data_IF_598993865032
#
_entry.id   IF_598993865032
#
_cell.length_a   1.000
_cell.length_b   1.000
_cell.length_c   1.000
_cell.angle_alpha   90.00
_cell.angle_beta   90.00
_cell.angle_gamma   90.00
#
_symmetry.space_group_name_H-M   'P 1'
#
loop_
_entity.id
_entity.type
_entity.pdbx_description
1 polymer ?
#
# COMPACT_ATOMS: atom_id res chain seq x y z
N UNK A 1 3.79 27.27 -26.78
CA UNK A 1 3.93 27.09 -25.59
C UNK A 1 2.56 25.42 -25.70
N UNK A 2 2.98 24.19 -26.13
CA UNK A 2 2.03 23.71 -26.69
C UNK A 2 3.15 22.32 -26.17
N UNK A 3 1.90 21.12 -25.17
CA UNK A 3 2.69 19.91 -24.92
C UNK A 3 2.26 19.66 -23.66
N UNK A 4 1.98 20.25 -22.65
CA UNK A 4 1.03 19.74 -22.04
C UNK A 4 -0.20 19.45 -22.10
N UNK A 5 -0.57 18.17 -22.20
CA UNK A 5 -2.57 18.07 -21.99
C UNK A 5 -2.78 16.77 -22.14
N UNK A 6 -2.69 15.89 -23.23
CA UNK A 6 -3.39 15.09 -23.24
C UNK A 6 -3.16 13.59 -21.76
N UNK A 7 -2.14 13.05 -21.70
CA UNK A 7 -1.57 11.75 -20.64
C UNK A 7 -2.15 12.42 -18.87
N UNK A 8 -2.40 13.84 -18.75
CA UNK A 8 -2.46 14.61 -17.17
C UNK A 8 -3.66 14.53 -17.24
N UNK A 9 -4.34 15.63 -18.11
CA UNK A 9 -6.13 15.20 -18.23
C UNK A 9 -6.87 14.38 -18.80
N UNK A 10 -5.88 12.78 -19.20
CA UNK A 10 -6.66 11.71 -18.85
C UNK A 10 -6.29 10.85 -17.31
N UNK A 11 -5.37 11.16 -16.46
CA UNK A 11 -5.33 10.68 -15.10
C UNK A 11 -6.55 11.65 -14.32
N UNK A 12 -6.48 12.95 -14.66
CA UNK A 12 -7.60 13.73 -13.47
C UNK A 12 -8.72 13.71 -13.66
N UNK A 13 -9.50 12.89 -15.21
CA UNK A 13 -10.56 12.02 -15.11
C UNK A 13 -10.50 10.68 -14.37
N UNK A 14 -9.60 9.96 -13.86
CA UNK A 14 -9.61 8.67 -13.36
C UNK A 14 -9.48 9.13 -11.59
N UNK A 15 -8.26 10.22 -11.59
CA UNK A 15 -8.47 10.55 -9.87
C UNK A 15 -8.42 11.78 -9.61
N UNK A 16 -9.49 12.56 -9.84
CA UNK A 16 -9.81 14.30 -9.80
C UNK A 16 -8.93 14.88 -8.55
N UNK A 17 -8.34 15.46 -8.22
CA UNK A 17 -7.87 15.91 -6.94
C UNK A 17 -8.58 17.23 -7.16
N UNK A 18 -9.42 17.87 -5.61
CA UNK A 18 -9.87 18.84 -5.07
C UNK A 18 -9.27 19.94 -5.78
N UNK A 19 -9.33 21.27 -6.33
CA UNK A 19 -8.98 22.58 -6.85
C UNK A 19 -8.21 22.80 -5.98
N UNK A 20 -8.89 23.69 -4.16
CA UNK A 20 -7.86 23.60 -3.64
C UNK A 20 -7.03 23.13 -3.27
N UNK A 21 -6.63 21.91 -3.05
CA UNK A 21 -5.56 21.16 -2.56
C UNK A 21 -4.46 20.82 -3.90
N UNK A 22 -4.52 21.33 -5.01
CA UNK A 22 -3.88 20.77 -6.14
C UNK A 22 -1.91 21.70 -6.23
N UNK A 23 -2.24 22.84 -5.51
CA UNK A 23 -0.76 23.67 -5.17
C UNK A 23 -0.46 22.61 -4.18
N UNK A 24 -0.67 21.93 -3.18
CA UNK A 24 -0.26 21.46 -1.57
C UNK A 24 0.32 19.72 -1.99
N UNK A 25 -0.06 19.66 -3.34
CA UNK A 25 0.04 18.17 -3.43
C UNK A 25 1.04 17.53 -4.70
N UNK A 26 1.85 16.78 -4.15
CA UNK A 26 2.75 15.86 -5.15
C UNK A 26 2.35 15.89 -6.48
N UNK A 27 3.32 16.40 -8.00
CA UNK A 27 2.85 16.61 -9.48
C UNK A 27 3.28 14.88 -9.27
N UNK A 28 2.12 14.38 -10.23
CA UNK A 28 2.09 13.23 -10.75
C UNK A 28 3.01 13.13 -12.25
N UNK A 29 4.27 12.15 -11.80
CA UNK A 29 5.14 11.89 -13.13
C UNK A 29 4.46 10.77 -14.11
N UNK A 30 3.88 9.91 -13.08
CA UNK A 30 3.58 8.52 -14.43
C UNK A 30 2.74 9.30 -15.46
N UNK A 31 2.74 8.60 -16.42
CA UNK A 31 2.31 9.27 -17.79
C UNK A 31 1.81 7.74 -18.75
N UNK A 32 0.21 7.34 -18.83
CA UNK A 32 0.13 6.68 -19.52
C UNK A 32 1.01 6.90 -21.44
N UNK A 33 1.47 5.53 -21.48
CA UNK A 33 2.13 6.00 -23.20
C UNK A 33 1.52 4.59 -23.68
N UNK A 34 1.36 5.62 -25.24
CA UNK A 34 0.60 4.62 -26.08
C UNK A 34 1.49 3.44 -26.47
N UNK A 35 0.88 2.64 -26.70
CA UNK A 35 2.19 0.78 -27.12
C UNK A 35 3.18 0.55 -25.69
N UNK A 36 2.89 0.96 -25.05
CA UNK A 36 4.27 0.71 -23.63
C UNK A 36 3.45 0.24 -22.06
N UNK A 37 2.43 0.96 -22.41
CA UNK A 37 1.60 1.12 -20.81
C UNK A 37 -0.08 -0.23 -21.00
N UNK A 38 0.28 -0.45 -19.85
CA UNK A 38 -0.99 -2.42 -20.31
C UNK A 38 -2.28 -1.50 -20.69
N UNK A 39 -2.53 -1.17 -21.71
CA UNK A 39 -3.84 -1.08 -22.41
C UNK A 39 -5.61 -2.15 -21.69
N UNK A 40 -6.49 -1.94 -21.85
CA UNK A 40 -7.65 -2.82 -21.84
C UNK A 40 -7.75 -3.60 -23.02
N UNK A 41 -7.59 -3.13 -24.17
CA UNK A 41 -7.23 -4.30 -25.43
C UNK A 41 -6.43 -5.41 -24.95
N UNK A 42 -5.03 -4.91 -24.52
CA UNK A 42 -4.00 -5.63 -24.29
C UNK A 42 -4.00 -6.25 -22.84
N UNK A 43 -4.72 -6.02 -22.06
CA UNK A 43 -4.86 -7.04 -21.33
C UNK A 43 -6.21 -8.08 -21.47
N UNK A 44 -7.17 -7.66 -22.34
CA UNK A 44 -8.23 -8.51 -22.94
C UNK A 44 -7.53 -9.95 -23.72
N UNK A 45 -6.62 -9.26 -24.70
CA UNK A 45 -6.03 -10.31 -25.56
C UNK A 45 -4.55 -10.82 -25.09
N UNK A 46 -4.81 -11.30 -23.37
CA UNK A 46 -3.69 -11.81 -22.30
C UNK A 46 -4.65 -12.93 -22.11
N UNK A 47 -5.73 -13.26 -22.32
CA UNK A 47 -6.31 -14.12 -21.75
C UNK A 47 -7.03 -15.41 -22.88
N UNK A 48 -7.12 -16.82 -22.07
CA UNK A 48 -7.71 -17.58 -23.21
C UNK A 48 -8.66 -17.77 -23.54
N UNK A 49 -9.33 -18.51 -24.55
CA UNK A 49 -11.11 -18.88 -24.63
C UNK A 49 -11.38 -18.82 -23.49
N UNK A 50 -11.20 -20.08 -22.26
CA UNK A 50 -11.63 -19.93 -21.52
C UNK A 50 -11.70 -19.36 -20.24
N UNK A 51 -10.58 -18.19 -20.59
CA UNK A 51 -10.31 -17.13 -19.59
C UNK A 51 -9.79 -17.12 -18.54
N UNK A 52 -8.26 -17.95 -19.07
CA UNK A 52 -6.78 -18.53 -18.41
C UNK A 52 -6.17 -17.45 -18.61
N UNK A 53 -5.35 -16.76 -17.74
CA UNK A 53 -4.58 -15.54 -18.09
C UNK A 53 -2.63 -15.75 -18.15
N UNK A 54 -2.31 -15.24 -19.43
CA UNK A 54 -0.96 -15.42 -19.34
C UNK A 54 -0.30 -14.17 -18.69
N UNK A 55 -0.07 -14.18 -17.08
CA UNK A 55 0.50 -13.33 -16.36
C UNK A 55 1.90 -12.97 -16.89
N UNK A 56 2.84 -13.91 -17.49
CA UNK A 56 3.84 -13.87 -17.87
C UNK A 56 3.92 -12.24 -18.79
N UNK A 57 3.35 -12.69 -20.03
CA UNK A 57 2.96 -11.40 -20.91
C UNK A 57 2.45 -10.04 -20.51
N UNK A 58 1.80 -9.93 -19.60
CA UNK A 58 1.13 -8.79 -18.39
C UNK A 58 1.70 -7.96 -17.70
N UNK A 59 2.70 -9.12 -17.00
CA UNK A 59 3.71 -8.75 -16.22
C UNK A 59 5.00 -7.72 -16.94
N UNK A 60 5.41 -8.83 -18.69
CA UNK A 60 6.63 -7.78 -19.16
C UNK A 60 5.74 -6.47 -19.34
N UNK A 61 4.64 -6.29 -19.45
CA UNK A 61 3.66 -4.90 -20.31
C UNK A 61 3.94 -3.67 -18.94
N UNK A 62 3.27 -4.51 -18.14
CA UNK A 62 3.56 -3.28 -16.85
C UNK A 62 5.00 -3.19 -16.65
N UNK A 63 6.18 -3.58 -16.55
CA UNK A 63 7.24 -3.42 -15.93
C UNK A 63 8.05 -2.57 -17.14
N UNK A 64 7.41 -2.34 -18.46
CA UNK A 64 7.56 -1.23 -19.32
C UNK A 64 7.03 -0.15 -19.38
N UNK A 65 5.66 -0.02 -18.75
CA UNK A 65 5.05 1.50 -18.95
C UNK A 65 3.66 1.43 -18.11
N UNK A 66 3.64 0.52 -17.09
CA UNK A 66 2.83 0.29 -16.05
C UNK A 66 1.24 0.34 -16.28
N UNK A 67 0.29 0.04 -15.59
CA UNK A 67 -1.18 -0.23 -16.15
C UNK A 67 -1.75 1.14 -16.19
N UNK A 68 -2.44 0.92 -17.29
CA UNK A 68 -3.81 1.93 -17.83
C UNK A 68 -4.79 2.14 -16.63
N UNK A 69 -4.82 3.16 -15.77
CA UNK A 69 -5.98 3.58 -14.66
C UNK A 69 -7.32 2.64 -15.24
N UNK A 70 -7.79 2.81 -16.38
CA UNK A 70 -9.10 1.89 -16.09
C UNK A 70 -9.02 0.79 -16.52
N UNK A 71 -8.21 0.01 -16.25
CA UNK A 71 -8.11 -1.90 -16.15
C UNK A 71 -7.47 -2.16 -14.45
N UNK A 72 -6.88 -0.82 -13.63
CA UNK A 72 -6.31 -0.63 -12.75
C UNK A 72 -6.16 -1.50 -11.79
N UNK A 73 -7.47 -1.56 -11.12
CA UNK A 73 -8.63 -2.72 -10.15
C UNK A 73 -8.70 -4.18 -10.82
N UNK A 74 -8.83 -4.52 -11.72
CA UNK A 74 -8.89 -5.61 -12.84
C UNK A 74 -7.54 -6.79 -12.77
N UNK A 75 -6.78 -5.91 -13.16
CA UNK A 75 -5.23 -6.04 -12.93
C UNK A 75 -4.88 -6.27 -11.45
N UNK A 76 -5.11 -5.41 -10.84
CA UNK A 76 -4.94 -5.32 -9.18
C UNK A 76 -5.22 -7.16 -8.43
N UNK A 77 -6.45 -7.34 -8.84
CA UNK A 77 -7.07 -8.91 -8.07
C UNK A 77 -5.95 -10.07 -8.91
N UNK A 78 -5.31 -9.38 -9.85
CA UNK A 78 -4.11 -10.86 -9.92
C UNK A 78 -2.98 -10.05 -9.26
N UNK A 79 -2.55 -9.25 -9.18
CA UNK A 79 -1.51 -8.48 -8.82
C UNK A 79 -0.81 -9.05 -7.27
N UNK A 80 -2.64 -8.96 -6.63
CA UNK A 80 -2.51 -9.10 -5.15
C UNK A 80 -2.42 -10.25 -4.56
N UNK A 81 -2.95 -11.35 -5.61
CA UNK A 81 -3.15 -12.44 -5.90
C UNK A 81 -4.66 -13.33 -5.60
N UNK A 82 -5.41 -12.27 -5.41
CA UNK A 82 -6.93 -12.78 -5.21
C UNK A 82 -7.84 -13.69 -6.25
N UNK A 83 -7.15 -13.60 -7.91
CA UNK A 83 -7.34 -14.81 -8.58
C UNK A 83 -5.86 -15.20 -9.17
N UNK A 84 -6.18 -16.61 -9.44
CA UNK A 84 -5.34 -17.28 -9.97
C UNK A 84 -4.71 -16.96 -11.38
N UNK A 85 -3.73 -16.88 -11.96
CA UNK A 85 -3.85 -16.64 -13.43
C UNK A 85 -4.52 -17.71 -13.99
N UNK A 86 -4.18 -19.26 -13.89
CA UNK A 86 -4.56 -20.43 -14.11
C UNK A 86 -6.01 -20.82 -14.11
N UNK A 87 -6.92 -20.02 -13.15
CA UNK A 87 -8.22 -20.14 -13.45
C UNK A 87 -9.16 -19.64 -14.58
N UNK A 88 -10.48 -20.18 -14.44
CA UNK A 88 -11.40 -19.75 -15.77
C UNK A 88 -11.88 -18.92 -15.38
N UNK A 89 -12.41 -17.79 -16.29
CA UNK A 89 -13.75 -17.00 -16.04
C UNK A 89 -14.97 -17.52 -14.90
N UNK A 90 -15.27 -18.62 -15.15
CA UNK A 90 -16.39 -19.32 -14.42
C UNK A 90 -15.87 -19.77 -12.96
N UNK A 91 -14.83 -19.72 -12.45
CA UNK A 91 -13.79 -20.04 -11.28
C UNK A 91 -13.75 -19.00 -10.73
N UNK A 92 -13.47 -17.84 -11.31
CA UNK A 92 -13.08 -16.35 -10.70
C UNK A 92 -14.67 -15.57 -10.66
N UNK A 93 -15.69 -16.25 -11.05
CA UNK A 93 -17.30 -15.51 -10.89
C UNK A 93 -17.80 -16.70 -9.74
N UNK A 94 -17.59 -17.51 -9.83
CA UNK A 94 -17.95 -18.28 -8.26
C UNK A 94 -17.19 -18.04 -7.56
N UNK A 95 -15.65 -17.82 -7.24
CA UNK A 95 -14.84 -17.30 -6.32
C UNK A 95 -15.26 -15.94 -5.72
N UNK A 96 -15.53 -14.65 -6.42
CA UNK A 96 -15.90 -13.60 -6.31
C UNK A 96 -17.40 -13.72 -5.89
N UNK A 97 -18.30 -14.74 -6.09
CA UNK A 97 -19.60 -14.40 -5.24
C UNK A 97 -19.61 -15.08 -3.69
N UNK A 98 -18.80 -16.11 -3.77
CA UNK A 98 -18.07 -16.65 -2.59
C UNK A 98 -17.81 -15.85 -2.00
N UNK A 99 -17.05 -14.81 -2.12
CA UNK A 99 -16.17 -14.13 -0.96
C UNK A 99 -16.86 -12.89 -0.78
N UNK A 100 -18.16 -12.25 -1.77
CA UNK A 100 -19.03 -11.44 -1.63
C UNK A 100 -19.79 -11.76 -0.30
N UNK A 101 -20.44 -13.31 -0.47
CA UNK A 101 -21.41 -13.87 0.57
C UNK A 101 -20.81 -13.89 1.84
N UNK A 102 -19.35 -14.02 2.19
CA UNK A 102 -18.89 -14.05 2.94
C UNK A 102 -18.18 -12.38 3.83
N UNK A 103 -17.79 -11.65 3.05
CA UNK A 103 -17.78 -10.77 3.57
C UNK A 103 -19.68 -9.89 4.12
N UNK A 104 -20.55 -10.47 3.51
CA UNK A 104 -21.73 -9.81 3.80
C UNK A 104 -21.86 -10.68 5.15
N UNK A 105 -21.86 -11.48 5.25
CA UNK A 105 -22.07 -12.19 6.92
C UNK A 105 -20.69 -11.86 7.71
N UNK A 106 -19.86 -11.54 7.46
CA UNK A 106 -19.49 -10.54 8.87
C UNK A 106 -19.45 -8.98 8.59
N UNK A 107 -20.09 -8.36 7.33
CA UNK A 107 -20.92 -7.60 7.59
C UNK A 107 -22.34 -7.54 8.89
N UNK A 108 -22.78 -8.12 8.28
CA UNK A 108 -24.32 -8.39 8.83
C UNK A 108 -23.49 -8.62 10.46
N UNK A 109 -22.67 -9.33 10.67
CA UNK A 109 -22.12 -9.83 12.55
C UNK A 109 -21.83 -8.53 12.90
N UNK A 110 -20.54 -7.34 12.26
CA UNK A 110 -20.45 -6.54 13.03
C UNK A 110 -21.56 -5.36 13.08
N UNK A 111 -22.54 -5.34 12.20
CA UNK A 111 -23.74 -4.84 11.91
C UNK A 111 -24.37 -4.92 13.24
N UNK A 112 -25.24 -5.99 13.71
CA UNK A 112 -25.77 -6.62 14.90
C UNK A 112 -24.98 -6.10 15.94
N UNK A 113 -23.61 -6.00 15.74
CA UNK A 113 -22.92 -5.33 17.16
C UNK A 113 -23.18 -3.85 17.48
N UNK A 114 -22.62 -3.08 16.29
CA UNK A 114 -22.91 -2.16 16.38
C UNK A 114 -23.36 -1.41 14.97
N UNK A 115 -24.38 -0.44 15.03
CA UNK A 115 -25.64 -0.69 13.78
C UNK A 115 -25.24 0.17 12.84
N UNK A 116 -24.04 0.85 13.00
CA UNK A 116 -23.33 2.06 12.20
C UNK A 116 -23.12 1.24 10.80
N UNK A 117 -22.30 0.18 11.30
CA UNK A 117 -21.64 -0.66 10.41
C UNK A 117 -22.61 -0.88 9.00
N UNK A 118 -21.81 -0.82 7.65
CA UNK A 118 -22.84 -0.83 6.24
C UNK A 118 -23.81 -0.09 6.75
N UNK A 119 -24.17 1.37 7.23
CA UNK A 119 -25.19 2.48 7.43
C UNK A 119 -25.09 3.18 5.96
N UNK A 120 -23.67 3.12 5.37
CA UNK A 120 -23.35 4.30 4.80
C UNK A 120 -22.55 5.49 5.93
N UNK A 121 -22.77 5.42 6.70
CA UNK A 121 -22.02 6.32 7.88
C UNK A 121 -20.98 5.71 8.60
N UNK A 122 -20.36 6.43 9.30
CA UNK A 122 -19.44 6.02 10.23
C UNK A 122 -19.31 7.22 11.65
N UNK A 123 -18.16 6.45 12.29
CA UNK A 123 -18.42 7.35 13.48
C UNK A 123 -16.75 7.81 13.87
N UNK A 124 -16.94 9.11 14.70
CA UNK A 124 -15.19 9.20 14.87
C UNK A 124 -15.16 9.71 16.35
N UNK A 125 -15.75 9.75 16.98
CA UNK A 125 -16.63 9.50 18.06
C UNK A 125 -16.58 8.09 19.30
N UNK A 126 -15.72 7.80 20.70
CA UNK A 126 -15.67 6.59 21.14
C UNK A 126 -17.19 6.47 20.98
N UNK A 127 -18.01 4.93 21.13
CA UNK A 127 -18.64 4.76 21.37
C UNK A 127 -18.72 3.62 22.64
N UNK A 128 -17.98 3.05 23.35
CA UNK A 128 -17.55 2.30 24.84
C UNK A 128 -17.19 3.06 25.26
N UNK A 129 -17.00 3.71 26.74
CA UNK A 129 -15.90 4.07 27.94
C UNK A 129 -14.49 2.51 27.69
N UNK A 130 -13.04 2.88 28.32
CA UNK A 130 -12.10 1.83 28.12
C UNK A 130 -13.08 0.85 29.52
N UNK A 131 -13.58 1.14 30.35
CA UNK A 131 -14.46 -0.14 31.18
C UNK A 131 -15.65 -0.93 30.32
N UNK A 132 -15.72 -0.83 29.15
CA UNK A 132 -16.80 -1.56 28.24
C UNK A 132 -18.06 -0.89 28.57
N UNK A 133 -18.56 0.18 28.88
CA UNK A 133 -19.75 0.90 29.33
C UNK A 133 -19.99 1.57 27.51
N UNK A 134 -21.19 1.59 27.41
CA UNK A 134 -21.87 2.03 26.06
C UNK A 134 -22.23 3.76 26.38
N UNK A 135 -21.60 4.20 25.43
CA UNK A 135 -21.73 5.49 25.22
C UNK A 135 -23.05 6.24 24.37
N UNK A 136 -23.51 6.65 24.90
CA UNK A 136 -25.18 6.95 23.33
C UNK A 136 -24.47 8.04 22.51
N UNK A 137 -24.64 7.70 21.21
CA UNK A 137 -23.75 8.14 20.22
C UNK A 137 -25.25 8.41 19.22
N UNK A 138 -25.79 9.67 18.63
CA UNK A 138 -26.33 9.56 17.95
C UNK A 138 -26.62 8.74 16.67
N UNK A 139 -27.69 7.90 16.27
CA UNK A 139 -27.67 7.07 14.93
C UNK A 139 -26.94 6.09 15.40
N UNK A 140 -25.92 5.73 16.53
CA UNK A 140 -25.32 4.34 16.89
C UNK A 140 -26.14 3.76 17.74
N UNK A 141 -26.50 2.21 17.52
CA UNK A 141 -26.83 1.27 19.06
C UNK A 141 -25.90 0.46 18.88
N UNK A 142 -25.28 0.31 19.80
CA UNK A 142 -24.46 -1.00 20.60
C UNK A 142 -25.37 -1.98 21.66
N UNK A 143 -25.02 -3.54 21.57
CA UNK A 143 -26.03 -4.08 22.01
C UNK A 143 -25.50 -4.14 23.41
N UNK A 144 -26.08 -3.48 24.57
CA UNK A 144 -26.12 -3.57 25.60
C UNK A 144 -24.39 -3.80 26.38
N UNK A 145 -24.42 -4.23 27.99
CA UNK A 145 -22.81 -3.97 28.31
C UNK A 145 -22.37 -5.29 27.75
N UNK A 146 -21.02 -4.93 27.10
CA UNK A 146 -19.79 -5.61 26.50
C UNK A 146 -19.27 -6.66 27.21
N UNK A 147 -20.15 -8.21 27.40
CA UNK A 147 -19.08 -8.60 27.99
C UNK A 147 -18.18 -9.49 27.84
N UNK A 148 -17.95 -9.53 26.36
CA UNK A 148 -16.89 -10.12 25.08
C UNK A 148 -15.58 -9.55 25.27
N UNK A 149 -14.54 -9.14 25.85
CA UNK A 149 -13.35 -8.21 25.52
C UNK A 149 -12.82 -8.25 24.07
N UNK A 150 -13.35 -8.98 23.57
CA UNK A 150 -12.85 -9.26 21.59
C UNK A 150 -13.89 -8.10 21.14
N UNK A 151 -15.01 -7.95 21.50
CA UNK A 151 -15.98 -7.35 21.05
C UNK A 151 -15.51 -5.88 21.92
N UNK A 152 -15.21 -5.87 23.25
CA UNK A 152 -14.89 -4.29 23.41
C UNK A 152 -13.55 -4.13 23.20
N UNK A 153 -12.78 -4.44 22.91
CA UNK A 153 -11.36 -4.47 22.16
C UNK A 153 -12.06 -3.66 20.62
N UNK A 154 -12.55 -4.41 19.99
CA UNK A 154 -13.03 -4.15 18.68
C UNK A 154 -13.56 -2.58 18.34
N UNK A 155 -14.03 -2.44 19.50
CA UNK A 155 -15.51 -1.59 19.94
C UNK A 155 -14.85 -0.07 20.00
N UNK A 156 -13.59 -0.05 20.78
CA UNK A 156 -12.84 1.00 21.04
C UNK A 156 -11.69 1.58 20.31
N UNK A 157 -11.15 0.52 19.16
CA UNK A 157 -10.42 1.29 17.65
C UNK A 157 -11.59 1.62 16.70
N UNK A 158 -12.65 1.66 16.82
CA UNK A 158 -13.95 2.01 15.76
C UNK A 158 -13.45 3.16 15.67
N UNK A 159 -13.64 3.99 16.64
CA UNK A 159 -13.55 5.59 16.60
C UNK A 159 -11.80 5.86 15.94
N UNK A 160 -11.07 5.62 16.11
CA UNK A 160 -9.85 5.84 15.95
C UNK A 160 -10.07 5.19 14.18
N UNK A 161 -10.22 4.36 13.77
CA UNK A 161 -10.59 4.02 12.53
C UNK A 161 -11.36 5.36 11.59
N UNK A 162 -12.11 5.77 12.01
CA UNK A 162 -12.96 6.99 11.70
C UNK A 162 -12.39 8.13 11.90
N UNK A 163 -11.61 8.82 12.76
CA UNK A 163 -10.41 9.92 12.42
C UNK A 163 -9.44 9.40 11.80
N UNK A 164 -8.94 8.40 11.38
CA UNK A 164 -7.80 8.36 10.13
C UNK A 164 -8.38 8.51 8.43
N UNK A 165 -10.04 7.77 8.50
CA UNK A 165 -10.53 8.13 7.52
C UNK A 165 -10.55 8.93 6.74
N UNK A 166 -11.11 10.57 7.67
CA UNK A 166 -10.93 11.62 7.66
C UNK A 166 -9.94 12.00 7.16
N UNK A 167 -9.15 12.00 7.60
CA UNK A 167 -7.59 12.45 7.21
C UNK A 167 -6.95 11.65 6.10
N UNK A 168 -7.74 10.61 5.37
CA UNK A 168 -7.26 9.79 4.61
C UNK A 168 -7.07 10.61 3.00
N UNK A 169 -6.45 10.70 2.09
CA UNK A 169 -6.02 11.05 1.36
C UNK A 169 -7.35 12.27 0.61
N UNK A 170 -7.59 13.50 1.53
CA UNK A 170 -8.69 14.59 1.33
C UNK A 170 -8.30 15.32 0.34
N UNK A 171 -7.49 15.24 -0.52
CA UNK A 171 -6.99 15.93 -1.83
C UNK A 171 -7.93 15.31 -2.55
N UNK A 172 -8.48 14.12 -3.25
CA UNK A 172 -8.72 13.35 -3.88
C UNK A 172 -10.40 13.46 -3.92
N UNK A 173 -10.78 14.07 -4.81
CA UNK A 173 -12.48 14.41 -4.70
C UNK A 173 -13.24 12.89 -4.61
N UNK A 174 -12.73 12.10 -4.51
CA UNK A 174 -13.01 10.95 -4.09
C UNK A 174 -13.82 10.64 -3.12
N UNK A 175 -13.42 11.42 -1.99
CA UNK A 175 -12.90 11.08 -0.64
C UNK A 175 -14.32 12.21 -0.03
N UNK A 176 -14.56 13.34 -1.18
CA UNK A 176 -15.85 14.16 -1.21
C UNK A 176 -17.30 13.50 -0.70
N UNK A 177 -17.28 12.50 -1.08
CA UNK A 177 -18.37 11.77 -0.77
C UNK A 177 -18.17 10.67 0.26
N UNK A 178 -19.31 11.11 1.11
CA UNK A 178 -19.14 9.93 2.23
C UNK A 178 -19.66 8.60 2.20
N UNK A 179 -20.45 8.27 1.12
CA UNK A 179 -20.30 7.25 1.35
C UNK A 179 -19.30 5.77 1.04
N UNK A 180 -17.87 6.82 -0.17
CA UNK A 180 -16.80 6.44 -0.13
C UNK A 180 -15.81 6.37 0.99
N UNK A 181 -16.33 7.04 2.13
CA UNK A 181 -15.57 7.36 3.46
C UNK A 181 -16.39 6.42 4.29
N UNK A 182 -17.38 6.15 4.24
CA UNK A 182 -18.16 4.92 4.89
C UNK A 182 -17.93 3.74 4.45
N UNK A 183 -18.01 3.49 3.07
CA UNK A 183 -16.72 2.04 1.98
C UNK A 183 -15.46 2.14 2.92
N UNK A 184 -14.35 2.96 3.01
CA UNK A 184 -13.19 2.48 3.34
C UNK A 184 -13.64 2.24 4.97
N UNK A 185 -13.79 2.41 5.84
CA UNK A 185 -14.34 2.77 7.22
C UNK A 185 -14.72 0.97 7.58
N UNK A 186 -16.08 0.89 6.73
CA UNK A 186 -16.64 -0.45 7.12
C UNK A 186 -15.48 -1.45 6.51
N UNK A 187 -14.62 -1.36 5.33
CA UNK A 187 -13.54 -2.31 4.91
C UNK A 187 -12.54 -2.53 6.30
N UNK A 188 -12.31 -1.60 6.59
CA UNK A 188 -11.65 -1.36 7.81
C UNK A 188 -11.86 -1.84 9.76
N UNK A 189 -13.22 -1.81 9.80
CA UNK A 189 -13.56 -1.91 10.94
C UNK A 189 -13.96 -3.73 10.51
N UNK A 190 -14.26 -4.26 9.05
CA UNK A 190 -14.45 -5.28 9.50
C UNK A 190 -13.26 -6.79 9.34
N UNK A 191 -12.58 -5.78 8.39
CA UNK A 191 -10.77 -5.87 8.74
C UNK A 191 -10.58 -6.42 10.19
N UNK A 192 -10.19 -5.39 10.78
CA UNK A 192 -9.87 -5.63 11.99
C UNK A 192 -10.94 -6.61 13.39
N UNK A 193 -12.20 -6.69 12.98
CA UNK A 193 -12.63 -7.79 13.48
C UNK A 193 -12.60 -9.25 12.92
N UNK A 194 -12.48 -9.57 11.63
CA UNK A 194 -11.96 -10.77 11.15
C UNK A 194 -10.31 -11.26 11.79
N UNK A 195 -9.54 -9.97 11.50
CA UNK A 195 -7.91 -10.64 11.79
C UNK A 195 -8.11 -9.60 13.55
N UNK A 196 -8.22 -10.34 14.61
CA UNK A 196 -8.03 -9.95 16.09
C UNK A 196 -6.71 -9.89 16.46
N UNK A 197 -5.97 -10.76 15.91
CA UNK A 197 -3.86 -10.88 16.33
C UNK A 197 -3.39 -9.37 15.94
N UNK A 198 -4.05 -8.92 14.80
CA UNK A 198 -3.53 -7.49 14.34
C UNK A 198 -4.24 -6.19 14.73
N UNK A 199 -5.44 -6.85 14.84
CA UNK A 199 -6.80 -5.20 14.62
C UNK A 199 -6.33 -4.37 13.23
N UNK A 200 -6.69 -2.96 13.68
CA UNK A 200 -6.21 -2.14 13.39
C UNK A 200 -5.10 -1.35 13.90
N UNK A 201 -4.28 -0.93 13.14
CA UNK A 201 -3.56 -0.02 13.58
C UNK A 201 -3.09 1.33 12.23
N UNK A 202 -2.85 2.55 12.98
CA UNK A 202 -2.66 3.51 12.27
C UNK A 202 -1.81 3.65 10.90
N UNK A 203 -1.92 3.73 9.93
CA UNK A 203 -1.47 3.67 8.79
C UNK A 203 -2.35 2.50 7.53
N UNK A 204 -2.56 1.53 8.17
CA UNK A 204 -3.66 1.03 7.48
C UNK A 204 -4.34 1.52 6.52
N UNK A 205 -5.05 2.81 6.87
CA UNK A 205 -6.27 3.41 5.91
C UNK A 205 -5.33 3.65 4.29
N UNK A 206 -3.92 4.09 4.72
CA UNK A 206 -3.46 4.37 3.44
C UNK A 206 -2.90 3.37 2.62
N UNK A 207 -3.07 2.08 2.92
CA UNK A 207 -3.00 0.96 2.34
C UNK A 207 -4.51 0.21 1.63
N UNK A 208 -5.62 0.89 2.48
CA UNK A 208 -6.93 0.12 1.81
C UNK A 208 -7.41 1.24 0.79
N UNK A 209 -7.36 2.62 1.24
CA UNK A 209 -7.65 3.74 0.10
C UNK A 209 -7.43 3.09 -1.26
N UNK A 210 -6.33 2.78 -1.73
CA UNK A 210 -6.25 2.57 -2.97
C UNK A 210 -7.00 1.31 -3.54
N UNK A 211 -7.44 0.61 -2.20
CA UNK A 211 -8.05 -0.56 -2.93
C UNK A 211 -9.83 -0.13 -2.93
N UNK A 212 -10.41 0.85 -1.83
CA UNK A 212 -11.27 0.77 -2.15
C UNK A 212 -11.54 2.29 -3.50
N UNK A 213 -10.70 2.86 -3.44
CA UNK A 213 -10.75 3.55 -5.02
C UNK A 213 -10.66 2.66 -6.29
N UNK A 214 -9.89 1.75 -6.48
CA UNK A 214 -9.73 1.05 -7.46
C UNK A 214 -10.90 -0.47 -7.41
N UNK A 215 -11.55 -0.20 -6.55
CA UNK A 215 -12.65 -1.38 -6.61
C UNK A 215 -14.17 -0.84 -6.17
N UNK A 216 -14.61 -1.20 -7.39
CA UNK A 216 -16.59 -0.73 -7.45
C UNK A 216 -17.03 -1.11 -5.73
N UNK A 217 -17.00 -2.66 -5.90
CA UNK A 217 -17.74 -2.81 -5.38
C UNK A 217 -16.75 -3.53 -3.37
N UNK A 218 -17.75 -3.53 -2.50
CA UNK A 218 -16.76 -3.19 -1.49
C UNK A 218 -16.13 -4.43 -0.70
N UNK A 219 -16.61 -5.79 -0.80
CA UNK A 219 -16.12 -6.70 -0.95
C UNK A 219 -15.00 -7.03 -1.29
N UNK A 220 -14.65 -6.67 -2.85
CA UNK A 220 -13.50 -7.16 -3.45
C UNK A 220 -12.64 -6.00 -3.11
N UNK A 221 -12.64 -5.02 -3.10
CA UNK A 221 -11.67 -3.99 -1.75
C UNK A 221 -11.54 -4.54 -0.65
N UNK A 222 -12.07 -5.03 0.04
CA UNK A 222 -11.59 -6.20 1.12
C UNK A 222 -10.81 -6.77 1.03
N UNK A 223 -11.20 -8.14 -0.09
CA UNK A 223 -10.23 -9.26 -0.28
C UNK A 223 -9.16 -8.62 -0.85
N UNK A 224 -9.16 -7.70 -1.58
CA UNK A 224 -7.98 -6.98 -2.41
C UNK A 224 -6.80 -6.34 -0.75
N UNK A 225 -7.67 -5.45 0.01
CA UNK A 225 -7.06 -5.13 0.77
C UNK A 225 -6.10 -6.19 2.00
N UNK A 226 -7.17 -7.98 2.36
CA UNK A 226 -6.61 -8.33 2.62
C UNK A 226 -5.95 -9.29 2.24
N UNK A 227 -5.24 -9.88 1.01
CA UNK A 227 -4.17 -10.05 0.54
C UNK A 227 -2.66 -9.26 0.43
N UNK A 228 -2.78 -7.81 0.27
CA UNK A 228 -2.03 -6.66 0.76
C UNK A 228 -1.69 -6.42 2.07
N UNK A 229 -2.73 -6.78 2.98
CA UNK A 229 -2.04 -6.96 4.26
C UNK A 229 -1.35 -8.34 4.83
N UNK A 230 -1.76 -9.90 4.39
CA UNK A 230 -1.20 -10.62 4.36
C UNK A 230 0.25 -10.34 4.13
N UNK A 231 0.81 -9.64 3.08
CA UNK A 231 2.41 -9.20 2.75
C UNK A 231 2.71 -7.96 3.25
N UNK A 232 2.15 -7.28 4.19
CA UNK A 232 2.73 -6.27 5.18
C UNK A 232 2.24 -6.94 6.60
N UNK A 233 1.72 -7.85 7.10
CA UNK A 233 1.04 -7.85 8.14
C UNK A 233 2.70 -7.88 9.54
N UNK A 234 3.48 -7.94 8.89
CA UNK A 234 5.21 -7.92 9.45
C UNK A 234 5.12 -6.69 10.19
N UNK A 235 5.24 -5.83 9.23
CA UNK A 235 5.11 -4.22 9.27
C UNK A 235 3.62 -3.37 10.61
N UNK A 236 3.42 -4.25 10.86
CA UNK A 236 1.86 -3.83 11.37
C UNK A 236 2.20 -4.63 12.80
N UNK A 237 2.68 -5.45 13.04
CA UNK A 237 2.70 -6.69 14.31
C UNK A 237 3.48 -5.62 15.34
N UNK A 238 2.47 -5.01 16.01
CA UNK A 238 3.12 -4.54 17.63
C UNK A 238 3.64 -5.47 18.75
N UNK A 239 4.67 -5.57 18.95
CA UNK A 239 5.05 -6.76 20.52
C UNK A 239 5.11 -5.85 21.33
N UNK A 240 5.32 -6.26 22.23
CA UNK A 240 5.53 -5.51 23.63
C UNK A 240 7.06 -4.67 24.28
N UNK A 241 8.00 -5.80 22.59
CA UNK A 241 9.77 -5.58 22.90
C UNK A 241 9.95 -5.08 21.58
N UNK A 242 9.00 -5.56 20.46
CA UNK A 242 9.49 -4.74 19.08
C UNK A 242 8.39 -4.58 18.40
N UNK A 243 8.76 -3.46 17.66
CA UNK A 243 7.69 -3.17 16.24
C UNK A 243 8.24 -3.46 14.70
N UNK A 244 7.81 -4.53 14.06
CA UNK A 244 8.04 -5.02 12.96
C UNK A 244 8.87 -4.33 11.89
N UNK A 245 8.74 -3.44 12.12
CA UNK A 245 9.45 -2.14 11.15
C UNK A 245 10.75 -1.92 11.37
N UNK A 246 11.48 -2.30 12.85
CA UNK A 246 12.56 -2.38 13.47
C UNK A 246 13.87 -3.06 12.64
N UNK A 247 13.08 -4.34 12.45
CA UNK A 247 13.74 -4.85 11.72
C UNK A 247 14.32 -4.31 9.90
N UNK A 248 13.13 -3.86 9.57
CA UNK A 248 13.56 -2.80 8.01
C UNK A 248 14.77 -1.39 8.60
N UNK A 249 14.37 -1.07 9.74
CA UNK A 249 15.70 -0.32 9.80
C UNK A 249 17.05 -0.32 10.24
N UNK A 250 17.02 -1.83 11.20
CA UNK A 250 17.92 -2.48 10.98
C UNK A 250 18.84 -2.44 10.17
N UNK A 251 18.18 -3.07 9.14
CA UNK A 251 18.54 -3.48 7.60
C UNK A 251 19.06 -2.33 6.87
N UNK A 252 18.33 -1.08 7.01
CA UNK A 252 18.65 0.39 6.32
C UNK A 252 19.74 0.68 6.62
N UNK A 253 19.88 0.67 8.45
CA UNK A 253 21.24 1.10 8.78
C UNK A 253 22.25 0.30 8.39
N UNK A 254 22.41 -1.04 8.23
CA UNK A 254 23.32 -1.33 7.84
C UNK A 254 23.67 -1.44 6.20
N UNK A 255 22.64 -1.36 5.45
CA UNK A 255 22.88 -0.62 4.00
C UNK A 255 23.89 0.24 3.86
N UNK A 256 23.18 1.73 4.67
CA UNK A 256 24.30 2.72 4.80
C UNK A 256 25.22 2.63 5.28
N UNK A 257 25.46 2.00 6.35
CA UNK A 257 26.60 1.69 6.77
C UNK A 257 27.46 1.29 6.12
N UNK A 258 27.31 0.70 5.26
CA UNK A 258 28.22 -0.39 4.25
C UNK A 258 28.34 0.56 2.78
N UNK A 259 27.15 1.17 2.09
CA UNK A 259 27.24 1.63 1.06
C UNK A 259 27.82 3.16 1.22
N UNK A 260 27.91 3.84 2.23
CA UNK A 260 28.16 5.18 2.27
C UNK A 260 27.92 5.53 3.95
N UNK A 261 29.49 4.89 4.65
CA UNK A 261 29.88 5.00 5.98
C UNK A 261 29.87 6.30 6.83
N UNK A 262 30.68 7.43 5.65
CA UNK A 262 30.30 8.49 6.06
C UNK A 262 28.93 9.34 6.53
N UNK A 263 27.93 9.11 5.95
CA UNK A 263 26.81 9.35 5.40
C UNK A 263 26.03 8.58 7.49
N UNK A 264 26.25 7.72 7.27
CA UNK A 264 25.96 6.46 8.52
C UNK A 264 26.12 7.80 9.91
N UNK A 265 27.61 7.46 9.55
CA UNK A 265 28.36 8.26 10.90
C UNK A 265 27.68 9.64 11.11
N UNK A 266 27.42 10.18 10.40
CA UNK A 266 26.50 11.69 10.45
C UNK A 266 25.20 11.49 11.09
N UNK A 267 24.69 10.84 10.63
CA UNK A 267 23.18 10.53 11.56
C UNK A 267 23.44 9.94 12.48
N UNK A 268 24.19 9.01 12.82
CA UNK A 268 24.46 8.48 14.17
C UNK A 268 25.14 9.80 14.99
N UNK A 269 25.90 10.50 14.70
CA UNK A 269 25.92 11.98 15.51
C UNK A 269 25.41 12.88 15.81
N UNK A 270 23.70 12.53 14.64
CA UNK A 270 22.59 13.56 15.00
C UNK A 270 21.71 13.08 15.52
N UNK A 271 22.12 11.84 16.35
CA UNK A 271 21.02 10.45 17.62
C UNK A 271 19.69 10.06 16.34
N UNK A 272 20.41 10.20 15.10
CA UNK A 272 19.61 9.08 13.78
C UNK A 272 20.03 8.44 13.46
N UNK A 273 20.79 7.37 14.05
CA UNK A 273 21.36 6.04 13.74
C UNK A 273 20.28 4.79 14.08
N UNK A 274 19.11 5.05 14.21
CA UNK A 274 17.75 3.92 14.73
C UNK A 274 17.20 4.18 13.26
N UNK A 275 17.30 5.39 12.54
CA UNK A 275 16.21 5.70 10.99
C UNK A 275 15.32 5.85 11.24
N UNK A 276 14.76 5.96 12.82
CA UNK A 276 13.20 6.55 13.02
C UNK A 276 12.43 7.33 12.23
N UNK A 277 13.11 8.02 11.63
CA UNK A 277 12.39 9.19 10.73
C UNK A 277 11.93 8.44 9.18
N UNK A 278 12.23 7.28 8.95
CA UNK A 278 12.02 5.97 7.75
C UNK A 278 10.85 5.63 8.12
N UNK A 279 10.64 5.35 9.51
CA UNK A 279 9.24 4.28 9.75
C UNK A 279 8.00 4.51 8.81
N UNK A 280 7.64 6.26 8.84
CA UNK A 280 6.59 5.93 7.95
C UNK A 280 6.46 5.57 6.65
N UNK A 281 7.75 5.95 5.92
CA UNK A 281 7.98 5.61 4.55
C UNK A 281 7.79 3.53 4.65
N UNK A 282 8.58 3.12 5.36
CA UNK A 282 8.36 1.90 5.34
C UNK A 282 7.03 1.48 5.51
N UNK A 283 6.75 1.72 6.71
CA UNK A 283 4.93 1.48 7.27
C UNK A 283 3.96 1.44 6.04
N UNK A 284 4.39 2.40 5.56
CA UNK A 284 2.77 2.68 4.28
C UNK A 284 3.25 2.39 2.92
N UNK A 285 4.57 1.74 2.40
CA UNK A 285 4.91 1.80 1.27
C UNK A 285 5.44 2.99 0.57
N UNK A 286 5.41 4.12 1.28
CA UNK A 286 5.69 5.38 0.50
C UNK A 286 4.60 6.18 0.21
N UNK A 287 3.71 5.56 0.55
CA UNK A 287 2.01 6.35 0.34
C UNK A 287 2.23 7.34 0.50
N UNK A 288 3.19 7.93 1.64
CA UNK A 288 2.52 9.56 1.88
C UNK A 288 3.63 10.25 1.07
N UNK A 289 4.46 9.37 0.31
CA UNK A 289 5.72 10.42 -0.47
C UNK A 289 5.70 10.67 -1.49
N UNK A 290 4.85 9.72 -2.19
CA UNK A 290 4.04 10.11 -3.82
C UNK A 290 2.70 10.15 -3.98
N UNK A 291 2.94 11.13 -5.32
CA UNK A 291 1.26 10.74 -6.10
C UNK A 291 0.48 10.07 -5.34
N UNK A 292 -0.41 10.02 -5.66
CA UNK A 292 -1.64 8.76 -5.31
C UNK A 292 -0.59 7.77 -6.60
N UNK A 293 -1.17 8.61 -8.11
CA UNK A 293 -0.96 7.54 -9.38
C UNK A 293 0.32 6.80 -8.86
N UNK A 294 1.61 7.96 -8.44
CA UNK A 294 2.81 7.55 -8.61
C UNK A 294 3.34 6.16 -7.51
N UNK A 295 2.89 6.48 -6.62
CA UNK A 295 2.11 5.35 -5.23
C UNK A 295 1.56 3.81 -6.32
N UNK A 296 0.78 3.74 -6.56
CA UNK A 296 0.17 2.87 -6.99
C UNK A 296 0.84 2.69 -8.41
N UNK A 297 1.70 3.24 -9.26
CA UNK A 297 2.57 2.74 -10.13
C UNK A 297 3.88 1.83 -9.58
N UNK A 298 4.27 2.45 -8.28
CA UNK A 298 5.79 1.77 -7.15
C UNK A 298 5.13 0.94 -6.94
N UNK A 299 3.94 0.49 -6.40
CA UNK A 299 3.57 -1.11 -5.92
C UNK A 299 3.20 -2.08 -6.82
N UNK A 300 2.98 -1.66 -8.37
CA UNK A 300 2.92 -2.36 -9.30
C UNK A 300 4.20 -3.40 -9.46
N UNK A 301 4.72 -4.37 -10.04
CA UNK A 301 5.83 -5.61 -10.28
C UNK A 301 6.99 -4.71 -10.59
N UNK A 302 7.15 -3.53 -11.20
CA UNK A 302 7.77 -2.62 -12.11
C UNK A 302 9.04 -2.32 -11.17
N UNK A 303 8.62 -1.82 -9.86
CA UNK A 303 9.60 -1.66 -8.94
C UNK A 303 11.24 -2.41 -8.33
N UNK A 304 11.24 -3.18 -9.60
CA UNK A 304 12.07 -4.40 -9.40
C UNK A 304 13.00 -4.95 -10.21
N UNK A 305 12.54 -4.58 -11.78
CA UNK A 305 13.44 -5.10 -13.02
C UNK A 305 14.19 -4.30 -13.58
N UNK A 306 15.82 -4.99 -14.15
CA UNK A 306 16.58 -4.91 -14.82
C UNK A 306 16.19 -4.26 -15.98
N UNK A 307 16.49 -3.44 -16.78
CA UNK A 307 16.22 -3.00 -18.15
C UNK A 307 17.01 -3.94 -18.99
N UNK A 308 17.81 -4.76 -18.57
CA UNK A 308 18.69 -5.31 -19.33
C UNK A 308 18.79 -6.96 -18.97
N UNK A 309 17.69 -8.06 -19.10
CA UNK A 309 17.59 -9.04 -19.85
C UNK A 309 16.44 -9.72 -20.44
N UNK A 310 16.49 -9.87 -21.72
CA UNK A 310 15.42 -10.69 -22.18
C UNK A 310 14.69 -11.59 -21.93
N UNK A 311 15.11 -12.12 -21.12
CA UNK A 311 14.67 -13.16 -19.83
C UNK A 311 14.37 -13.44 -19.17
N UNK A 312 12.44 -13.14 -18.83
CA UNK A 312 11.99 -13.65 -17.68
C UNK A 312 12.44 -15.32 -17.51
N UNK A 313 12.89 -15.18 -16.27
CA UNK A 313 13.42 -16.42 -16.32
C UNK A 313 11.99 -17.70 -15.78
N UNK A 314 11.97 -18.69 -16.73
CA UNK A 314 10.95 -19.58 -16.50
C UNK A 314 10.60 -20.12 -15.13
N UNK A 315 11.95 -19.65 -14.53
CA UNK A 315 11.87 -20.67 -12.86
C UNK A 315 11.68 -19.11 -11.99
N UNK A 316 11.10 -17.47 -12.28
CA UNK A 316 10.02 -17.04 -11.82
C UNK A 316 8.92 -17.19 -12.19
N UNK A 317 8.18 -17.55 -13.25
CA UNK A 317 7.08 -18.30 -13.55
C UNK A 317 6.62 -19.43 -13.09
N UNK A 318 7.48 -20.61 -12.30
CA UNK A 318 7.07 -21.61 -11.94
C UNK A 318 7.32 -21.02 -10.41
N UNK A 319 7.90 -19.97 -9.98
CA UNK A 319 7.93 -19.03 -8.68
C UNK A 319 6.81 -18.23 -8.45
N UNK A 320 5.92 -17.79 -9.27
CA UNK A 320 4.72 -16.94 -9.16
C UNK A 320 3.34 -18.44 -8.86
N UNK A 321 3.49 -19.49 -9.52
CA UNK A 321 2.65 -20.55 -9.45
C UNK A 321 3.03 -21.59 -7.85
N UNK A 322 4.38 -21.71 -7.85
CA UNK A 322 4.71 -22.05 -6.18
C UNK A 322 4.76 -21.19 -5.66
N UNK A 323 4.88 -20.15 -5.41
CA UNK A 323 4.58 -19.11 -4.64
C UNK A 323 3.22 -18.58 -4.12
N UNK A 324 1.99 -18.70 -4.71
CA UNK A 324 0.57 -18.79 -4.23
C UNK A 324 0.57 -20.17 -3.50
N UNK A 325 1.34 -21.09 -3.79
CA UNK A 325 1.32 -22.11 -2.97
C UNK A 325 2.27 -22.40 -1.97
N UNK A 326 3.19 -21.55 -1.53
CA UNK A 326 4.04 -21.57 -0.07
C UNK A 326 3.78 -20.17 0.05
N UNK A 327 2.99 -19.49 -0.50
CA UNK A 327 1.88 -17.99 0.77
C UNK A 327 1.08 -18.59 0.94
N UNK A 328 0.42 -19.71 1.07
CA UNK A 328 -0.63 -19.96 1.71
C UNK A 328 -0.37 -21.08 3.20
N UNK A 329 0.86 -21.39 2.89
CA UNK A 329 1.79 -22.11 4.22
C UNK A 329 2.96 -21.58 4.55
N UNK A 330 3.63 -20.41 4.93
CA UNK A 330 4.68 -19.54 5.06
C UNK A 330 5.05 -18.05 4.80
N UNK A 331 3.81 -17.49 4.73
CA UNK A 331 4.01 -15.70 4.79
C UNK A 331 5.19 -15.12 4.00
N UNK A 332 5.97 -15.28 3.15
CA UNK A 332 7.64 -14.94 3.00
C UNK A 332 7.26 -13.35 2.02
N UNK A 333 7.54 -12.67 3.44
CA UNK A 333 8.04 -11.18 3.52
C UNK A 333 9.53 -10.61 2.73
N UNK A 334 9.97 -11.73 2.61
CA UNK A 334 11.43 -11.00 2.28
C UNK A 334 11.57 -10.18 0.92
N UNK A 335 10.89 -10.35 -0.15
CA UNK A 335 11.59 -9.37 -1.14
C UNK A 335 11.06 -8.01 -1.26
N UNK A 336 10.04 -8.05 -1.06
CA UNK A 336 9.48 -6.22 -1.18
C UNK A 336 9.96 -5.20 -0.40
N UNK A 337 9.78 -6.20 1.06
CA UNK A 337 10.28 -4.87 2.27
C UNK A 337 11.74 -4.77 2.16
N UNK A 338 12.39 -5.51 1.24
CA UNK A 338 14.07 -5.56 0.64
C UNK A 338 14.30 -4.28 -0.33
N UNK A 339 12.95 -4.12 -1.18
CA UNK A 339 12.98 -3.04 -2.56
C UNK A 339 12.19 -1.83 -1.51
N UNK A 340 11.40 -1.44 -0.64
CA UNK A 340 11.42 -0.66 0.29
C UNK A 340 12.51 0.08 1.07
N UNK A 341 13.12 -0.88 1.50
CA UNK A 341 14.49 -0.45 2.25
C UNK A 341 15.40 0.10 1.37
N UNK A 342 15.72 -0.43 0.01
CA UNK A 342 16.68 0.18 -0.50
C UNK A 342 16.24 1.14 -1.05
N UNK A 343 14.94 1.70 -0.95
CA UNK A 343 14.26 2.85 -1.72
C UNK A 343 14.46 4.16 -0.84
N UNK A 344 14.41 3.96 0.06
CA UNK A 344 15.00 4.99 1.34
C UNK A 344 16.13 5.13 1.01
N UNK A 345 17.03 4.22 1.46
CA UNK A 345 18.44 4.08 1.28
C UNK A 345 19.00 5.28 0.50
N UNK A 346 18.20 4.68 -1.14
CA UNK A 346 18.00 5.82 -2.40
C UNK A 346 18.10 7.29 -2.36
N UNK A 347 17.42 7.34 -1.70
CA UNK A 347 16.65 8.52 -1.19
C UNK A 347 17.72 9.73 -0.39
N UNK A 348 18.21 8.34 0.85
CA UNK A 348 19.56 9.43 1.62
C UNK A 348 20.62 9.32 0.59
N UNK A 349 21.16 8.46 -0.07
CA UNK A 349 22.33 8.38 -1.18
C UNK A 349 21.93 9.83 -1.57
N UNK A 350 20.72 10.20 -2.54
CA UNK A 350 20.75 11.13 -3.37
C UNK A 350 21.13 12.16 -2.88
N UNK A 351 20.65 12.59 -1.25
CA UNK A 351 20.68 13.72 -0.82
C UNK A 351 22.21 13.98 -0.06
N UNK A 352 23.10 12.89 0.18
CA UNK A 352 23.96 12.94 0.99
C UNK A 352 24.65 14.17 1.15
N UNK A 353 24.83 14.64 0.05
CA UNK A 353 25.82 16.11 0.19
C UNK A 353 25.20 17.02 0.97
N UNK A 354 24.05 17.45 0.76
CA UNK A 354 23.18 18.06 1.37
C UNK A 354 22.94 17.88 2.67
N UNK A 355 22.31 16.65 2.96
CA UNK A 355 22.33 16.38 4.77
C UNK A 355 23.62 16.31 5.64
N UNK A 356 24.70 16.09 4.77
CA UNK A 356 26.38 15.76 5.68
C UNK A 356 26.58 17.40 5.55
N UNK A 357 25.99 18.89 4.64
CA UNK A 357 26.47 19.84 4.66
C UNK A 357 25.60 20.79 5.44
N UNK A 358 24.45 20.37 5.90
CA UNK A 358 23.05 21.14 6.21
C UNK A 358 22.68 20.34 7.31
N UNK A 359 22.50 19.81 7.76
CA UNK A 359 21.55 18.81 9.06
C UNK A 359 22.52 18.92 9.98
N UNK A 360 22.03 19.50 10.74
CA UNK A 360 22.54 19.80 12.19
C UNK A 360 21.83 19.06 13.43
N UNK A 361 20.53 18.77 13.09
CA UNK A 361 19.98 18.06 14.20
C UNK A 361 18.90 17.11 12.99
N UNK A 362 18.27 16.34 13.70
CA UNK A 362 17.03 15.34 13.07
C UNK A 362 15.83 15.68 12.34
N UNK A 363 15.58 16.97 13.07
CA UNK A 363 14.44 17.45 12.04
C UNK A 363 15.19 18.29 10.84
N UNK A 364 16.48 18.81 10.42
CA UNK A 364 17.11 19.16 9.23
C UNK A 364 16.98 17.85 8.42
N UNK A 365 17.05 16.48 8.69
CA UNK A 365 17.22 15.31 8.03
C UNK A 365 15.71 15.37 7.41
N UNK A 366 14.87 15.05 8.56
CA UNK A 366 13.29 14.97 8.21
C UNK A 366 12.79 16.24 6.98
N UNK A 367 13.20 17.60 7.27
CA UNK A 367 13.04 18.76 6.51
C UNK A 367 13.22 18.44 5.00
N UNK A 368 15.12 18.04 4.82
CA UNK A 368 15.52 17.62 3.72
C UNK A 368 14.75 16.45 2.90
N UNK A 369 14.66 15.82 3.66
CA UNK A 369 13.76 14.79 3.09
C UNK A 369 12.30 14.21 2.74
N UNK A 370 11.86 15.80 3.37
CA UNK A 370 10.62 16.27 3.47
C UNK A 370 10.43 16.67 2.29
N UNK A 371 11.23 17.96 1.49
CA UNK A 371 11.26 18.47 0.21
C UNK A 371 11.93 17.69 -0.72
N UNK A 372 11.77 16.76 -0.52
CA UNK A 372 12.10 15.12 -1.84
C UNK A 372 11.03 14.80 -2.12
N UNK A 373 10.22 14.14 -0.86
CA UNK A 373 9.13 13.31 -0.58
C UNK A 373 7.81 14.48 -1.27
N UNK A 374 7.01 13.67 -2.55
CA UNK A 374 6.26 14.81 -3.56
C UNK A 374 6.94 15.20 -4.75
N UNK A 375 8.73 15.23 -4.85
CA UNK A 375 8.83 15.20 -6.01
C UNK A 375 9.72 14.44 -6.40
N UNK A 376 9.49 13.19 -6.28
CA UNK A 376 10.27 11.67 -6.14
C UNK A 376 9.83 11.03 -7.69
N UNK A 377 10.38 10.90 -8.48
CA UNK A 377 9.67 9.98 -10.23
C UNK A 377 9.78 8.20 -9.17
N UNK A 378 8.70 8.03 -9.19
CA UNK A 378 8.58 6.24 -8.84
C UNK A 378 9.69 5.23 -9.72
N UNK A 379 9.75 5.65 -10.85
CA UNK A 379 10.53 4.34 -11.87
C UNK A 379 11.70 5.16 -11.71
N UNK A 380 12.69 6.31 -11.47
CA UNK A 380 13.64 6.68 -11.45
C UNK A 380 14.12 6.32 -9.42
N UNK A 381 13.37 6.37 -8.87
CA UNK A 381 13.68 5.69 -7.10
C UNK A 381 13.49 4.78 -7.27
N UNK A 382 12.77 3.80 -8.02
CA UNK A 382 13.30 2.27 -8.33
C UNK A 382 14.34 1.65 -9.08
N UNK A 383 14.84 2.52 -9.86
CA UNK A 383 15.92 2.24 -10.58
C UNK A 383 16.95 2.69 -10.06
N UNK A 384 17.46 3.42 -9.15
CA UNK A 384 18.57 4.11 -8.00
C UNK A 384 18.56 3.15 -6.58
N UNK A 385 17.00 2.39 -6.35
CA UNK A 385 17.23 1.19 -5.28
C UNK A 385 17.91 -0.23 -5.82
N UNK A 386 17.30 -0.11 -7.22
CA UNK A 386 18.27 -1.69 -7.65
C UNK A 386 19.64 -1.41 -8.17
N UNK A 387 20.16 0.15 -7.98
CA UNK A 387 21.74 -0.50 -8.39
C UNK A 387 22.08 -0.06 -7.23
N UNK A 388 21.62 0.66 -5.82
CA UNK A 388 22.00 0.47 -4.94
C UNK A 388 21.88 -0.83 -3.90
N UNK A 389 20.92 -1.38 -4.39
CA UNK A 389 21.23 -2.87 -4.02
C UNK A 389 22.79 -3.52 -4.24
N UNK A 390 22.84 -3.22 -5.90
CA UNK A 390 23.93 -4.51 -6.58
C UNK A 390 25.02 -3.48 -5.67
N UNK A 391 25.16 -2.37 -5.89
CA UNK A 391 26.42 -1.59 -4.90
C UNK A 391 26.61 -2.39 -3.72
N UNK A 392 25.57 -2.48 -2.70
CA UNK A 392 25.68 -3.30 -1.58
C UNK A 392 25.76 -4.68 -1.44
N UNK A 393 25.49 -5.44 -2.67
CA UNK A 393 25.30 -7.05 -2.53
C UNK A 393 27.25 -6.87 -3.09
N UNK A 394 27.87 -5.78 -3.97
CA UNK A 394 29.34 -5.94 -3.94
C UNK A 394 30.14 -5.92 -3.42
N UNK A 395 29.90 -4.67 -2.41
CA UNK A 395 30.61 -4.52 -1.36
C UNK A 395 30.67 -5.52 0.27
N UNK A 396 29.19 -6.04 0.47
CA UNK A 396 28.99 -6.84 1.50
C UNK A 396 29.40 -7.81 0.88
N UNK A 397 30.37 -8.36 -0.20
CA UNK A 397 30.74 -9.95 -0.29
C UNK A 397 32.56 -9.26 -0.58
N UNK A 398 32.42 -8.57 0.09
CA UNK A 398 34.18 -8.26 0.16
C UNK A 398 34.45 -8.66 1.71
N UNK A 399 35.74 -9.73 1.61
CA UNK A 399 35.22 -9.73 3.08
C UNK A 399 36.39 -8.70 4.15
#
# INVERSE_FOLDING_TARGET
MFGKKAGTEELEAFYPIRPECVAEIPKTRFKPRAGKTLSARRWQAAFSETGCLDIAKVLRRIQRGGIHPSIKGLVWEFLLGCYNPNSTLEDRNQLRQQRRERYSMWKTECQNMVSVIGSGNFITTPIITDDGQPIEVEGCRVTSAVSDKKVAQWMLILHQIGLDVVRTDRALAFYEDKANQAKLWDVLSIYSWVDDDIGYVQGMNDICSPMVILLENEADAFWCFERAMRRLRENFRCSTTSIGVQSQLGTLSQVIKTVDPQLHKHLEDLDGGEYLFAFRMLMVLFRREFSFVDALYLWEPNGASDSNSGQLNQKMLKQYGKFQRKNMETGCADKNNALAVFLVASVLETKNKQILKEAKGLDDVVSILGDITGNLDAKKACQEALKLQNKYLKKAKRP
#
